data_IF_515333763542
#
_entry.id   IF_515333763542
#
_cell.length_a   1.000
_cell.length_b   1.000
_cell.length_c   1.000
_cell.angle_alpha   90.00
_cell.angle_beta   90.00
_cell.angle_gamma   90.00
#
_symmetry.space_group_name_H-M   'P 1'
#
loop_
_entity.id
_entity.type
_entity.pdbx_description
1 polymer ?
#
# COMPACT_ATOMS: atom_id res chain seq x y z
N UNK A 1 3.99 2.68 17.38
CA UNK A 1 4.62 4.34 17.07
C UNK A 1 6.00 4.26 17.38
N UNK A 2 7.03 5.00 16.64
CA UNK A 2 8.59 4.47 17.16
C UNK A 2 9.04 5.63 18.04
N UNK A 3 8.45 6.98 18.09
CA UNK A 3 9.23 7.47 19.00
C UNK A 3 7.94 7.96 20.12
N UNK A 4 6.52 7.37 20.09
CA UNK A 4 5.84 7.43 20.96
C UNK A 4 5.17 9.08 21.42
N UNK A 5 5.78 9.96 20.66
CA UNK A 5 5.18 11.54 20.54
C UNK A 5 4.31 11.60 19.32
N UNK A 6 4.25 11.38 17.97
CA UNK A 6 3.07 10.90 17.16
C UNK A 6 1.64 11.57 17.91
N UNK A 7 1.09 12.46 17.84
CA UNK A 7 0.15 13.18 18.18
C UNK A 7 -1.35 12.13 18.12
N UNK A 8 -1.89 11.92 17.15
CA UNK A 8 -2.87 11.37 16.83
C UNK A 8 -2.80 9.43 17.86
N UNK A 9 -1.82 9.13 16.98
CA UNK A 9 -1.71 7.42 18.33
C UNK A 9 -1.77 7.74 19.72
N UNK A 10 -0.89 8.89 19.60
CA UNK A 10 -0.15 9.36 21.81
C UNK A 10 -2.00 9.63 22.64
N UNK A 11 -2.84 10.31 21.46
CA UNK A 11 -4.06 10.74 22.48
C UNK A 11 -4.52 9.96 22.40
N UNK A 12 -5.24 9.29 20.95
CA UNK A 12 -5.50 7.58 20.77
C UNK A 12 -5.23 6.84 22.04
N UNK A 13 -4.15 6.96 21.96
CA UNK A 13 -3.26 5.39 23.33
C UNK A 13 -3.83 6.08 24.86
N UNK A 14 -3.90 7.38 25.12
CA UNK A 14 -4.18 8.08 26.34
C UNK A 14 -5.37 7.59 26.36
N UNK A 15 -6.80 7.63 25.68
CA UNK A 15 -7.68 7.35 25.63
C UNK A 15 -8.08 6.09 25.62
N UNK A 16 -7.54 4.87 25.73
CA UNK A 16 -7.36 3.72 25.21
C UNK A 16 -7.32 2.69 26.50
N UNK A 17 -6.28 3.64 26.76
CA UNK A 17 -5.16 3.04 28.01
C UNK A 17 -6.41 3.16 29.56
N UNK A 18 -6.75 4.59 29.26
CA UNK A 18 -7.74 4.98 30.49
C UNK A 18 -9.08 3.81 30.24
N UNK A 19 -9.60 3.15 29.56
CA UNK A 19 -10.76 2.55 29.10
C UNK A 19 -10.29 1.65 29.60
N UNK A 20 -9.34 0.69 29.02
CA UNK A 20 -8.77 -0.68 29.34
C UNK A 20 -8.33 -0.26 31.23
N UNK A 21 -7.70 0.60 31.89
CA UNK A 21 -7.75 0.69 33.31
C UNK A 21 -9.24 0.64 33.95
N UNK A 22 -10.08 1.32 33.51
CA UNK A 22 -11.65 0.89 34.30
C UNK A 22 -12.25 0.02 33.74
N UNK A 23 -12.18 -1.13 32.66
CA UNK A 23 -12.41 -2.22 32.40
C UNK A 23 -11.87 -3.43 33.08
N UNK A 24 -10.29 -3.88 33.11
CA UNK A 24 -9.47 -4.37 33.78
C UNK A 24 -8.72 -4.11 35.31
N UNK A 25 -8.78 -2.83 35.33
CA UNK A 25 -7.79 -2.57 36.52
C UNK A 25 -6.43 -2.96 36.18
N UNK A 26 -5.69 -2.95 37.68
CA UNK A 26 -4.14 -3.94 37.37
C UNK A 26 -4.26 -4.88 36.05
N UNK A 27 -5.36 -5.84 36.04
CA UNK A 27 -5.13 -6.55 34.61
C UNK A 27 -4.88 -5.89 33.13
N UNK A 28 -5.15 -4.64 32.75
CA UNK A 28 -5.05 -4.07 31.67
C UNK A 28 -3.51 -4.28 31.24
N UNK A 29 -2.56 -4.20 31.72
CA UNK A 29 -1.10 -4.68 31.44
C UNK A 29 -1.20 -5.51 30.33
N UNK A 30 -2.08 -6.69 30.62
CA UNK A 30 -2.10 -7.78 29.76
C UNK A 30 -2.72 -7.65 28.18
N UNK A 31 -3.48 -6.77 28.09
CA UNK A 31 -4.30 -6.24 27.36
C UNK A 31 -3.20 -5.10 26.12
N UNK A 32 -1.84 -4.69 27.14
CA UNK A 32 -1.42 -3.47 25.76
C UNK A 32 0.42 -4.05 25.38
N UNK A 33 0.28 -3.58 24.24
CA UNK A 33 1.53 -4.28 23.40
C UNK A 33 2.16 -3.38 22.76
N UNK A 34 3.10 -3.60 22.75
CA UNK A 34 3.59 -1.77 22.29
C UNK A 34 4.85 -2.27 21.73
N UNK A 35 4.66 -1.71 20.12
CA UNK A 35 5.82 -1.82 19.39
C UNK A 35 6.20 -0.61 18.57
N UNK A 36 7.54 -0.08 18.94
CA UNK A 36 8.07 0.91 19.30
C UNK A 36 9.69 1.00 18.94
N UNK A 37 10.44 1.64 19.24
CA UNK A 37 11.98 2.06 19.25
C UNK A 37 12.16 0.78 20.38
N UNK A 38 13.43 0.20 20.24
CA UNK A 38 14.08 -0.93 20.74
C UNK A 38 14.84 -0.13 21.83
N UNK A 39 15.06 1.05 22.33
CA UNK A 39 15.90 1.36 23.59
C UNK A 39 15.08 3.17 23.95
N UNK A 40 14.79 4.02 22.97
CA UNK A 40 14.47 5.27 22.49
C UNK A 40 13.02 5.69 22.86
N UNK A 41 12.50 6.97 23.19
CA UNK A 41 11.41 7.40 23.16
C UNK A 41 10.15 7.42 24.16
N UNK A 42 9.33 8.05 24.26
CA UNK A 42 8.27 8.26 25.53
C UNK A 42 7.59 6.77 25.32
N UNK A 43 7.16 6.05 24.14
CA UNK A 43 6.38 4.68 24.21
C UNK A 43 7.16 3.54 25.24
N UNK A 44 8.76 3.80 24.88
CA UNK A 44 9.28 2.78 25.49
C UNK A 44 9.48 3.15 26.56
N UNK A 45 9.79 3.95 27.30
CA UNK A 45 10.24 4.21 28.56
C UNK A 45 8.55 3.41 29.35
N UNK A 46 7.41 4.73 28.89
CA UNK A 46 6.17 3.94 29.41
C UNK A 46 6.05 2.66 29.19
N UNK A 47 6.12 1.76 28.45
CA UNK A 47 6.02 0.40 28.37
C UNK A 47 6.82 -0.34 28.91
N UNK A 48 8.15 0.24 29.34
CA UNK A 48 9.01 -0.56 30.59
C UNK A 48 8.36 -0.43 31.86
N UNK A 49 8.15 0.97 32.31
CA UNK A 49 7.40 1.30 33.91
C UNK A 49 5.89 0.28 34.19
N UNK A 50 5.41 0.03 32.97
CA UNK A 50 4.38 -0.33 33.60
C UNK A 50 4.31 -2.06 33.14
N UNK A 51 5.66 -2.56 32.93
CA UNK A 51 5.54 -3.91 32.36
C UNK A 51 4.70 -4.37 31.24
N UNK A 52 4.63 -3.56 30.28
CA UNK A 52 4.02 -4.59 28.76
C UNK A 52 4.78 -5.53 27.90
N UNK A 53 4.31 -5.95 26.92
CA UNK A 53 4.87 -6.68 26.11
C UNK A 53 5.44 -5.48 24.87
N UNK A 54 6.50 -6.14 24.53
CA UNK A 54 7.59 -4.47 23.66
C UNK A 54 7.89 -5.81 22.25
N UNK A 55 7.67 -5.24 21.12
CA UNK A 55 7.78 -5.24 19.77
C UNK A 55 8.59 -4.10 19.50
N UNK A 56 9.74 -4.34 18.41
CA UNK A 56 10.42 -3.80 17.95
C UNK A 56 10.30 -3.07 16.69
N UNK A 57 10.38 -1.18 16.43
CA UNK A 57 10.38 -0.88 14.53
C UNK A 57 11.96 -0.64 14.69
N UNK A 58 12.89 -1.32 14.16
CA UNK A 58 14.29 -1.56 13.81
C UNK A 58 14.61 0.51 13.90
N UNK A 59 15.43 0.33 13.47
CA UNK A 59 16.17 1.80 14.00
C UNK A 59 16.44 2.54 12.35
N UNK A 60 16.80 1.99 11.67
CA UNK A 60 17.29 1.79 10.09
C UNK A 60 16.22 1.23 9.52
N UNK A 61 15.10 1.05 9.78
CA UNK A 61 13.73 0.75 8.86
C UNK A 61 12.66 2.26 9.52
N UNK A 62 12.68 2.96 8.19
CA UNK A 62 11.28 4.08 7.75
C UNK A 62 9.92 3.33 8.23
N UNK A 63 8.87 4.52 8.64
CA UNK A 63 7.66 3.63 8.57
C UNK A 63 7.19 3.44 7.68
N UNK A 64 7.08 4.02 6.38
CA UNK A 64 6.32 3.54 5.16
C UNK A 64 7.32 1.94 4.78
N UNK A 65 8.21 1.92 5.05
CA UNK A 65 9.12 0.54 4.96
C UNK A 65 8.68 -0.41 5.79
N UNK A 66 8.18 -0.22 6.76
CA UNK A 66 8.32 -1.17 8.47
C UNK A 66 7.30 -2.27 7.79
N UNK A 67 6.39 -2.35 7.12
CA UNK A 67 5.02 -3.38 7.21
C UNK A 67 5.60 -4.53 7.66
N UNK A 68 6.69 -5.25 7.07
CA UNK A 68 7.46 -6.69 7.51
C UNK A 68 7.82 -6.81 8.67
N UNK A 69 7.67 -5.58 9.36
CA UNK A 69 8.08 -5.62 10.71
C UNK A 69 7.15 -5.75 12.04
N UNK A 70 7.54 -5.95 13.18
CA UNK A 70 6.68 -6.10 13.94
C UNK A 70 5.22 -5.43 14.24
N UNK A 71 5.80 -3.85 13.09
CA UNK A 71 4.65 -2.99 12.59
C UNK A 71 3.10 -3.77 11.91
N UNK A 72 3.62 -4.22 11.52
CA UNK A 72 2.70 -5.17 10.14
C UNK A 72 2.27 -6.97 10.56
N UNK A 73 3.51 -7.22 11.15
CA UNK A 73 3.18 -8.77 11.19
C UNK A 73 2.70 -9.14 12.77
N UNK A 74 3.08 -8.65 13.53
CA UNK A 74 1.62 -8.57 14.65
C UNK A 74 0.00 -8.43 14.68
N UNK A 75 0.29 -7.28 14.31
CA UNK A 75 -1.72 -7.43 13.66
C UNK A 75 -2.04 -8.48 12.80
N UNK A 76 -1.00 -8.42 11.65
CA UNK A 76 -1.45 -9.89 10.67
C UNK A 76 -1.75 -11.11 11.51
N UNK A 77 -0.85 -11.63 12.23
CA UNK A 77 -1.10 -12.30 13.46
C UNK A 77 -2.30 -12.69 14.06
N UNK A 78 -2.49 -11.88 15.06
CA UNK A 78 -4.02 -11.70 15.34
C UNK A 78 -4.81 -11.57 14.19
N UNK A 79 -5.20 -11.19 13.33
CA UNK A 79 -6.07 -11.10 12.23
C UNK A 79 -5.91 -12.86 11.94
N UNK A 80 -5.39 -14.06 11.89
CA UNK A 80 -5.24 -15.05 11.61
C UNK A 80 -4.34 -15.30 10.32
N UNK A 81 -3.36 -14.51 9.95
CA UNK A 81 -2.51 -14.55 8.63
C UNK A 81 -1.53 -15.71 8.90
N UNK A 82 -0.93 -16.30 8.03
CA UNK A 82 0.32 -17.13 8.26
C UNK A 82 1.39 -15.86 7.90
N UNK A 83 2.03 -15.43 8.68
CA UNK A 83 3.23 -14.36 8.77
C UNK A 83 4.58 -15.40 9.15
N UNK A 84 4.62 -16.43 8.70
CA UNK A 84 5.68 -17.29 9.21
C UNK A 84 6.00 -17.64 7.28
N UNK A 85 4.67 -17.29 6.04
CA UNK A 85 4.57 -17.56 4.53
C UNK A 85 5.07 -16.31 4.28
N UNK A 86 4.06 -15.05 4.68
CA UNK A 86 4.79 -13.69 4.53
C UNK A 86 6.28 -13.15 4.81
N UNK A 87 7.29 -13.97 5.95
CA UNK A 87 8.57 -13.92 5.81
C UNK A 87 9.17 -14.95 4.94
N UNK A 88 9.38 -15.93 5.02
CA UNK A 88 9.64 -16.65 4.24
C UNK A 88 9.54 -16.50 2.71
N UNK A 89 8.35 -15.74 2.17
CA UNK A 89 8.19 -14.88 0.79
C UNK A 89 8.75 -13.96 0.69
N UNK A 90 8.80 -13.14 1.69
CA UNK A 90 9.60 -11.74 1.50
C UNK A 90 11.27 -11.99 1.41
N UNK A 91 11.74 -13.13 1.78
CA UNK A 91 12.98 -13.13 1.88
C UNK A 91 13.70 -13.79 0.79
N UNK A 92 12.59 -15.00 0.05
CA UNK A 92 12.36 -15.17 -0.98
C UNK A 92 12.73 -14.37 -2.36
N UNK A 93 12.06 -13.19 -1.85
CA UNK A 93 11.65 -12.36 -3.14
C UNK A 93 12.60 -11.31 -3.16
N UNK A 94 13.32 -10.68 -1.92
CA UNK A 94 14.20 -10.07 -2.02
C UNK A 94 15.45 -10.72 -2.43
N UNK A 95 15.78 -11.83 -2.63
CA UNK A 95 16.56 -12.26 -3.24
C UNK A 95 16.52 -12.44 -4.37
N UNK A 96 15.20 -12.71 -4.62
CA UNK A 96 15.64 -12.99 -6.49
C UNK A 96 15.32 -11.79 -7.15
N UNK A 97 15.01 -10.99 -6.41
CA UNK A 97 14.98 -8.91 -6.79
C UNK A 97 16.32 -8.60 -6.93
N UNK A 98 17.94 -9.44 -5.91
CA UNK A 98 18.76 -8.80 -5.98
C UNK A 98 19.04 -9.45 -7.43
N UNK A 99 18.78 -8.68 -8.56
CA UNK A 99 18.99 -9.06 -10.15
C UNK A 99 19.94 -7.86 -10.47
N UNK A 100 21.59 -7.75 -10.45
CA UNK A 100 21.95 -6.76 -11.10
C UNK A 100 21.83 -6.32 -12.95
N UNK A 101 20.32 -6.43 -13.09
CA UNK A 101 20.39 -6.87 -14.59
C UNK A 101 19.29 -5.78 -14.99
N UNK A 102 19.01 -5.34 -16.42
CA UNK A 102 17.63 -4.62 -16.89
C UNK A 102 16.53 -5.80 -16.65
N UNK A 103 16.92 -6.79 -16.65
CA UNK A 103 15.79 -7.90 -16.15
C UNK A 103 15.09 -7.96 -15.68
N UNK A 104 15.58 -7.04 -14.10
CA UNK A 104 15.47 -6.96 -12.88
C UNK A 104 13.57 -6.60 -12.53
N UNK A 105 12.62 -7.17 -12.63
CA UNK A 105 11.13 -6.29 -12.86
C UNK A 105 11.27 -4.70 -11.75
N UNK A 106 11.70 -4.96 -10.97
CA UNK A 106 11.86 -3.66 -9.91
C UNK A 106 12.13 -2.52 -10.34
N UNK A 107 13.49 -3.06 -11.34
CA UNK A 107 13.92 -1.98 -12.19
C UNK A 107 13.62 -1.20 -13.50
N UNK A 108 12.83 -2.20 -14.34
CA UNK A 108 11.83 -2.24 -14.99
C UNK A 108 11.04 -0.88 -15.11
N UNK A 109 10.28 -1.22 -13.70
CA UNK A 109 9.27 -0.63 -13.02
C UNK A 109 9.64 0.52 -12.45
N UNK A 110 10.34 0.82 -11.91
CA UNK A 110 10.89 1.78 -11.80
C UNK A 110 11.50 2.78 -13.25
N UNK A 111 12.50 2.29 -13.62
CA UNK A 111 12.41 3.24 -15.15
C UNK A 111 11.41 3.43 -15.97
N UNK A 112 10.36 2.32 -16.23
CA UNK A 112 9.38 2.90 -16.77
C UNK A 112 8.73 4.10 -16.46
N UNK A 113 7.96 4.33 -14.95
CA UNK A 113 7.73 5.49 -14.25
C UNK A 113 8.55 6.69 -14.95
N UNK A 114 9.88 6.69 -14.19
CA UNK A 114 10.22 8.07 -14.70
C UNK A 114 10.81 7.81 -16.03
N UNK A 115 10.93 7.52 -17.27
CA UNK A 115 10.74 7.49 -18.37
C UNK A 115 9.81 8.31 -18.70
N UNK A 116 8.21 7.81 -18.18
CA UNK A 116 7.16 8.60 -18.41
C UNK A 116 6.77 9.96 -17.66
N UNK A 117 7.34 10.27 -16.48
CA UNK A 117 7.77 11.20 -15.57
C UNK A 117 8.50 12.15 -16.22
N UNK A 118 9.54 11.85 -17.27
CA UNK A 118 10.02 12.87 -17.78
C UNK A 118 9.18 13.33 -19.17
N UNK A 119 8.56 12.50 -19.47
CA UNK A 119 7.40 12.60 -20.85
C UNK A 119 6.50 13.30 -20.60
N UNK A 120 6.35 14.23 -19.72
CA UNK A 120 4.89 14.05 -18.85
C UNK A 120 3.92 13.84 -18.38
N UNK A 121 4.04 12.75 -17.59
CA UNK A 121 2.89 11.61 -16.87
C UNK A 121 3.30 11.74 -15.43
N UNK A 122 2.96 12.82 -14.98
CA UNK A 122 3.03 13.58 -13.28
C UNK A 122 1.96 12.93 -12.74
N UNK A 123 1.23 12.09 -13.03
CA UNK A 123 0.19 10.86 -12.47
C UNK A 123 0.32 9.81 -12.60
N UNK A 124 0.19 9.44 -11.34
CA UNK A 124 0.36 7.62 -11.43
C UNK A 124 -0.64 7.03 -11.25
N UNK A 125 -1.99 6.24 -11.78
CA UNK A 125 -2.78 5.68 -11.01
C UNK A 125 -2.53 4.35 -10.83
N UNK A 126 -2.36 3.39 -9.21
CA UNK A 126 -2.53 2.68 -9.26
C UNK A 126 -3.85 1.99 -9.17
N UNK A 127 -4.12 1.04 -10.19
CA UNK A 127 -5.32 0.33 -10.50
C UNK A 127 -5.40 -1.31 -9.96
N UNK A 128 -6.45 -1.53 -9.36
CA UNK A 128 -7.00 -2.86 -9.48
C UNK A 128 -8.24 -3.56 -9.49
N UNK A 129 -8.30 -4.60 -10.08
CA UNK A 129 -10.05 -5.11 -9.79
C UNK A 129 -10.80 -5.66 -8.75
N UNK A 130 -9.87 -5.99 -8.07
CA UNK A 130 -10.34 -6.29 -6.85
C UNK A 130 -10.67 -5.37 -4.88
N UNK A 131 -11.40 -5.62 -4.66
CA UNK A 131 -11.99 -4.44 -4.06
C UNK A 131 -11.45 -4.77 -2.79
N UNK A 132 -10.92 -5.70 -1.88
CA UNK A 132 -9.99 -6.09 -0.93
C UNK A 132 -8.69 -5.57 -1.21
N UNK A 133 -8.29 -4.52 -2.48
CA UNK A 133 -6.77 -4.24 -2.62
C UNK A 133 -6.63 -2.60 -2.31
N UNK A 134 -8.12 -2.60 -1.77
CA UNK A 134 -8.07 -0.75 -1.45
C UNK A 134 -6.90 -0.55 -0.05
N UNK A 135 -6.87 -1.10 -0.01
CA UNK A 135 -5.54 -0.77 1.48
C UNK A 135 -3.86 -0.94 0.63
N UNK A 136 -3.66 -1.54 0.31
CA UNK A 136 -2.55 -1.82 -0.74
C UNK A 136 -2.24 -0.44 -1.34
N UNK A 137 -3.21 -0.26 -2.37
CA UNK A 137 -3.25 1.20 -2.52
C UNK A 137 -2.90 2.49 -1.96
N UNK A 138 -3.61 2.56 -0.59
CA UNK A 138 -3.14 3.42 0.31
C UNK A 138 -1.98 2.96 0.90
N UNK A 139 -1.14 1.99 0.97
CA UNK A 139 0.06 1.88 1.21
C UNK A 139 1.17 2.40 0.47
N UNK A 140 0.48 1.67 -0.73
CA UNK A 140 1.42 1.87 -2.11
C UNK A 140 1.67 4.15 -2.25
N UNK A 141 0.84 5.06 -1.97
CA UNK A 141 0.50 5.91 -2.22
C UNK A 141 1.32 6.38 -1.10
N UNK A 142 1.03 6.24 0.56
CA UNK A 142 2.31 6.43 1.06
C UNK A 142 3.62 6.41 0.91
N UNK A 143 4.40 5.27 0.04
CA UNK A 143 5.45 4.36 -0.07
C UNK A 143 5.96 5.35 -1.11
N UNK A 144 5.69 5.70 -2.20
CA UNK A 144 5.71 6.87 -2.99
C UNK A 144 5.83 7.77 -3.52
N UNK A 145 4.39 8.54 -2.62
CA UNK A 145 4.30 9.88 -2.17
C UNK A 145 5.27 10.80 -0.71
N UNK A 146 5.42 9.55 -0.45
CA UNK A 146 6.27 10.08 1.05
C UNK A 146 8.16 10.07 0.50
N UNK A 147 8.30 9.31 -0.67
CA UNK A 147 9.61 8.87 -0.57
C UNK A 147 9.91 9.59 -1.97
N UNK A 148 9.07 10.04 -3.03
CA UNK A 148 9.61 10.62 -4.03
C UNK A 148 8.67 12.02 -4.48
N UNK A 149 7.96 12.52 -3.07
CA UNK A 149 7.61 13.91 -3.42
C UNK A 149 8.75 14.96 -2.53
N UNK A 150 9.71 15.13 -3.23
CA UNK A 150 10.67 16.42 -2.67
C UNK A 150 11.34 17.24 -3.87
N UNK A 151 12.14 18.65 -2.99
CA UNK A 151 12.69 19.78 -3.68
C UNK A 151 11.47 19.69 -5.08
N UNK A 152 10.20 19.97 -4.92
CA UNK A 152 9.33 20.21 -5.89
C UNK A 152 9.48 19.60 -7.24
N UNK A 153 9.96 18.51 -7.03
CA UNK A 153 9.74 17.42 -8.14
C UNK A 153 8.68 15.81 -7.87
N UNK A 154 8.18 14.73 -8.61
CA UNK A 154 7.85 13.72 -8.17
C UNK A 154 6.75 13.29 -8.57
N UNK A 155 6.18 12.04 -9.20
CA UNK A 155 5.25 11.29 -9.59
C UNK A 155 3.88 11.77 -8.62
N UNK A 156 2.76 12.11 -8.54
CA UNK A 156 1.39 12.64 -7.95
C UNK A 156 1.06 10.80 -7.82
N UNK A 157 1.08 10.33 -6.80
CA UNK A 157 0.73 8.83 -6.59
C UNK A 157 -1.43 9.12 -6.20
N UNK A 158 -2.03 8.47 -7.72
CA UNK A 158 -3.31 8.22 -7.13
C UNK A 158 -3.52 6.30 -7.39
N UNK A 159 -4.74 6.15 -6.91
CA UNK A 159 -5.14 5.31 -7.24
C UNK A 159 -7.19 5.28 -7.19
N UNK A 160 -7.12 4.16 -8.13
CA UNK A 160 -8.55 3.54 -8.38
C UNK A 160 -9.21 2.37 -7.75
N UNK A 161 -10.13 1.91 -7.96
CA UNK A 161 -10.70 0.66 -7.72
C UNK A 161 -11.64 0.17 -8.89
N UNK A 162 -11.17 -0.54 -9.79
CA UNK A 162 -11.87 -1.19 -10.70
C UNK A 162 -13.14 -2.21 -10.77
N UNK A 163 -14.39 -2.46 -11.25
CA UNK A 163 -14.41 -1.86 -12.02
C UNK A 163 -15.12 -0.49 -11.75
N UNK A 164 -15.42 -0.59 -10.25
CA UNK A 164 -16.02 0.48 -9.80
C UNK A 164 -16.04 1.75 -10.38
N UNK A 165 -14.63 2.31 -10.18
CA UNK A 165 -14.29 3.89 -10.51
C UNK A 165 -14.11 4.01 -11.93
N UNK A 166 -14.63 3.00 -12.97
CA UNK A 166 -14.84 3.57 -14.23
C UNK A 166 -15.88 4.45 -14.41
N UNK A 167 -17.00 4.60 -13.45
CA UNK A 167 -18.41 5.18 -12.90
C UNK A 167 -18.05 6.14 -12.46
N UNK A 168 -16.84 6.38 -12.25
CA UNK A 168 -16.67 7.90 -11.55
C UNK A 168 -15.33 8.48 -12.13
N UNK A 169 -14.27 7.57 -12.25
CA UNK A 169 -12.93 8.32 -12.66
C UNK A 169 -12.51 7.88 -14.54
N UNK A 170 -13.66 6.72 -14.78
CA UNK A 170 -13.54 6.63 -16.13
C UNK A 170 -13.03 7.47 -17.39
N UNK A 171 -14.24 8.35 -17.14
CA UNK A 171 -14.19 9.22 -18.27
C UNK A 171 -12.82 10.15 -18.21
N UNK A 172 -12.27 10.91 -16.98
CA UNK A 172 -11.51 11.42 -16.93
C UNK A 172 -9.91 10.55 -17.25
N UNK A 173 -9.86 9.46 -17.07
CA UNK A 173 -9.05 8.81 -17.68
C UNK A 173 -8.96 8.37 -18.92
N UNK A 174 -10.26 8.42 -19.84
CA UNK A 174 -10.20 7.99 -20.81
C UNK A 174 -9.89 9.67 -21.84
N UNK A 175 -10.23 10.31 -21.70
CA UNK A 175 -10.27 12.09 -22.28
C UNK A 175 -10.25 12.83 -21.64
N UNK A 176 -9.57 12.54 -20.66
CA UNK A 176 -9.24 14.34 -19.55
C UNK A 176 -7.37 14.02 -20.29
N UNK A 177 -6.96 15.31 -19.54
CA UNK A 177 -5.34 15.42 -20.09
C UNK A 177 -4.53 14.37 -19.75
N UNK A 178 -3.50 13.94 -20.94
CA UNK A 178 -2.82 13.20 -20.89
C UNK A 178 -1.55 13.13 -20.31
N UNK A 179 -1.73 13.56 -18.89
CA UNK A 179 -0.88 13.61 -18.01
C UNK A 179 -0.80 12.28 -17.24
N UNK A 180 -1.29 11.16 -17.75
CA UNK A 180 -1.82 10.27 -16.70
C UNK A 180 -0.91 9.33 -17.07
N UNK A 181 -0.66 8.03 -16.00
CA UNK A 181 0.16 6.67 -16.56
C UNK A 181 -0.50 5.72 -15.91
N UNK A 182 -1.15 4.98 -15.78
CA UNK A 182 -1.89 3.17 -14.92
C UNK A 182 -0.72 2.24 -14.61
N UNK A 183 -0.57 2.02 -13.26
CA UNK A 183 -0.13 0.70 -13.29
C UNK A 183 -1.19 -0.23 -12.25
N UNK A 184 -1.56 -1.36 -13.33
CA UNK A 184 -2.42 -2.27 -13.49
C UNK A 184 -1.97 -3.36 -12.27
N UNK A 185 -2.30 -4.01 -11.11
CA UNK A 185 -2.21 -5.09 -10.39
C UNK A 185 -2.91 -5.89 -10.89
N UNK A 186 -2.88 -6.96 -11.11
CA UNK A 186 -3.73 -7.85 -11.33
C UNK A 186 -3.74 -9.27 -10.61
N UNK A 187 -4.45 -9.88 -10.44
CA UNK A 187 -4.04 -11.89 -9.61
C UNK A 187 -4.71 -13.22 -10.40
N UNK A 188 -3.76 -13.43 -11.02
CA UNK A 188 -4.31 -14.72 -11.63
C UNK A 188 -5.18 -15.27 -11.50
N UNK A 189 -5.15 -16.06 -10.13
CA UNK A 189 -6.07 -16.83 -9.93
C UNK A 189 -7.22 -16.08 -8.64
N UNK A 190 -8.69 -16.38 -8.85
CA UNK A 190 -9.65 -15.65 -8.22
C UNK A 190 -9.64 -16.51 -6.68
N UNK A 191 -10.22 -15.88 -5.57
CA UNK A 191 -10.08 -16.59 -4.15
C UNK A 191 -11.77 -17.26 -4.77
N UNK A 192 -12.53 -17.31 -5.55
CA UNK A 192 -13.78 -17.87 -5.69
C UNK A 192 -14.01 -18.16 -6.83
N UNK A 193 -14.58 -19.26 -7.47
CA UNK A 193 -15.27 -19.23 -8.55
C UNK A 193 -16.96 -18.79 -8.76
N UNK A 194 -17.50 -18.42 -9.71
CA UNK A 194 -19.15 -18.33 -10.13
C UNK A 194 -19.23 -18.21 -11.13
N UNK A 195 -20.35 -19.07 -11.46
CA UNK A 195 -20.34 -19.49 -12.82
C UNK A 195 -21.72 -18.33 -13.06
N UNK A 196 -22.30 -17.87 -14.58
CA UNK A 196 -22.90 -16.74 -14.57
C UNK A 196 -24.39 -17.74 -14.76
N UNK A 197 -25.84 -17.68 -13.94
CA UNK A 197 -27.06 -18.76 -14.37
C UNK A 197 -27.48 -17.99 -15.94
N UNK A 198 -28.39 -19.32 -16.46
CA UNK A 198 -29.05 -18.95 -17.33
C UNK A 198 -30.28 -18.16 -16.76
N UNK A 199 -30.81 -17.56 -17.31
CA UNK A 199 -32.11 -17.07 -16.97
C UNK A 199 -32.94 -17.22 -18.06
N UNK A 200 -34.42 -17.75 -17.70
CA UNK A 200 -35.83 -18.09 -18.94
C UNK A 200 -36.49 -16.91 -19.35
N UNK A 201 -36.05 -16.78 -20.73
CA UNK A 201 -36.41 -15.69 -20.81
C UNK A 201 -35.99 -14.11 -21.33
N UNK A 202 -34.33 -14.61 -20.54
CA UNK A 202 -33.76 -13.46 -21.17
C UNK A 202 -33.88 -11.86 -20.46
N UNK A 203 -34.84 -11.67 -19.85
CA UNK A 203 -34.89 -10.26 -19.55
C UNK A 203 -33.93 -8.81 -19.39
N UNK A 204 -32.85 -9.29 -19.11
CA UNK A 204 -32.11 -8.59 -18.77
C UNK A 204 -30.77 -8.36 -20.26
N UNK A 205 -30.90 -9.65 -21.03
CA UNK A 205 -30.05 -9.88 -22.47
C UNK A 205 -28.60 -10.62 -21.89
N UNK A 206 -28.28 -10.83 -21.04
CA UNK A 206 -27.29 -11.48 -20.08
C UNK A 206 -27.14 -12.98 -20.54
N UNK A 207 -28.23 -13.51 -21.11
CA UNK A 207 -27.90 -14.80 -21.34
C UNK A 207 -26.45 -15.63 -22.69
N UNK A 208 -25.93 -14.17 -23.12
CA UNK A 208 -25.05 -14.73 -23.78
C UNK A 208 -23.58 -14.71 -23.05
N UNK A 209 -23.97 -14.36 -21.49
CA UNK A 209 -22.63 -14.51 -20.50
C UNK A 209 -23.10 -16.15 -19.51
N UNK A 210 -24.42 -16.65 -19.92
CA UNK A 210 -24.48 -17.98 -19.46
C UNK A 210 -24.00 -18.92 -19.43
N UNK A 211 -23.65 -19.83 -18.17
CA UNK A 211 -22.78 -20.94 -18.07
C UNK A 211 -20.89 -20.28 -18.09
N UNK A 212 -20.61 -18.81 -18.28
CA UNK A 212 -19.25 -18.15 -18.26
C UNK A 212 -19.11 -18.30 -16.60
N UNK A 213 -17.23 -18.30 -16.33
CA UNK A 213 -16.93 -17.60 -15.11
C UNK A 213 -16.98 -16.40 -14.96
N UNK A 214 -17.69 -15.91 -14.17
CA UNK A 214 -17.76 -14.61 -13.66
C UNK A 214 -16.04 -13.92 -13.44
N UNK A 215 -15.17 -14.57 -13.24
CA UNK A 215 -13.86 -14.16 -13.40
C UNK A 215 -12.99 -13.88 -14.51
N UNK A 216 -13.61 -14.57 -15.56
CA UNK A 216 -13.32 -14.62 -16.93
C UNK A 216 -14.14 -13.17 -17.93
N UNK A 217 -14.92 -13.12 -17.13
CA UNK A 217 -15.76 -11.88 -18.24
C UNK A 217 -15.37 -10.72 -17.35
N UNK A 218 -15.08 -10.75 -15.85
CA UNK A 218 -13.68 -9.76 -15.38
C UNK A 218 -12.95 -9.47 -16.08
N UNK A 219 -11.88 -10.61 -16.51
CA UNK A 219 -10.79 -10.69 -17.45
C UNK A 219 -10.75 -9.59 -18.37
N UNK A 220 -11.90 -10.28 -19.35
CA UNK A 220 -12.14 -9.40 -20.49
C UNK A 220 -12.55 -8.40 -20.32
N UNK A 221 -13.53 -7.97 -19.36
CA UNK A 221 -13.37 -6.11 -18.93
C UNK A 221 -12.29 -5.39 -18.51
N UNK A 222 -11.43 -6.32 -17.89
CA UNK A 222 -10.00 -5.77 -17.82
C UNK A 222 -9.23 -5.60 -19.11
N UNK A 223 -9.06 -6.30 -19.80
CA UNK A 223 -8.07 -6.57 -21.02
C UNK A 223 -9.28 -5.55 -22.28
N UNK A 224 -10.41 -5.01 -22.17
CA UNK A 224 -11.04 -3.96 -22.87
C UNK A 224 -10.86 -2.85 -22.60
N UNK A 225 -10.78 -2.56 -21.08
CA UNK A 225 -10.01 -0.79 -20.57
C UNK A 225 -8.84 -0.85 -20.98
N UNK A 226 -7.76 -1.46 -20.68
CA UNK A 226 -6.93 -1.53 -20.95
C UNK A 226 -5.98 -1.02 -22.38
N UNK A 227 -7.06 -1.99 -23.62
CA UNK A 227 -6.99 -1.66 -24.81
C UNK A 227 -7.40 0.17 -24.68
N UNK A 228 -8.85 0.17 -24.53
CA UNK A 228 -9.68 1.63 -24.50
C UNK A 228 -8.42 2.49 -23.63
N UNK A 229 -8.17 2.44 -23.06
CA UNK A 229 -7.06 3.81 -22.04
C UNK A 229 -5.48 3.77 -22.48
N UNK A 230 -5.27 2.78 -23.30
CA UNK A 230 -3.79 2.54 -24.29
C UNK A 230 -4.12 3.54 -25.72
N UNK A 231 -5.57 3.30 -26.16
CA UNK A 231 -5.49 3.66 -27.71
C UNK A 231 -5.99 5.31 -27.05
N UNK A 232 -6.94 5.77 -25.89
CA UNK A 232 -6.85 6.91 -25.40
C UNK A 232 -5.74 7.58 -25.47
N UNK A 233 -4.72 6.91 -25.18
CA UNK A 233 -3.20 7.54 -24.97
C UNK A 233 -2.43 7.83 -23.39
N UNK A 234 -3.52 6.59 -23.00
CA UNK A 234 -2.83 6.65 -21.16
C UNK A 234 -1.77 5.26 -21.19
N UNK A 235 -0.35 5.42 -20.85
CA UNK A 235 0.00 4.67 -21.07
C UNK A 235 -0.20 3.06 -19.89
N UNK A 236 0.00 1.97 -20.00
CA UNK A 236 -0.29 1.20 -18.66
C UNK A 236 1.13 -0.07 -18.61
N UNK A 237 1.20 -0.27 -17.40
CA UNK A 237 2.22 -1.05 -17.01
C UNK A 237 1.23 -1.92 -15.83
N UNK A 238 1.45 -3.00 -16.56
CA UNK A 238 1.11 -4.22 -16.03
C UNK A 238 1.82 -5.00 -14.84
N UNK A 239 1.52 -5.42 -13.60
CA UNK A 239 1.94 -6.17 -12.60
C UNK A 239 1.13 -7.26 -12.07
N UNK A 240 0.85 -8.69 -12.58
CA UNK A 240 0.66 -10.05 -12.06
C UNK A 240 1.48 -10.48 -10.85
N UNK A 241 0.35 -11.00 -9.88
CA UNK A 241 0.66 -11.84 -9.28
C UNK A 241 0.00 -13.34 -9.06
N UNK A 242 0.21 -14.32 -8.86
CA UNK A 242 0.10 -15.44 -9.08
C UNK A 242 -1.41 -15.85 -7.91
N UNK A 243 -1.96 -15.28 -7.35
CA UNK A 243 -2.62 -15.50 -6.05
C UNK A 243 -2.88 -14.20 -5.22
N UNK A 244 -3.70 -13.40 -4.81
CA UNK A 244 -4.16 -13.04 -3.41
C UNK A 244 -3.94 -13.70 -1.95
N UNK A 245 -2.72 -13.91 -1.68
CA UNK A 245 -2.89 -14.42 -0.45
C UNK A 245 -1.48 -14.25 0.17
N UNK A 246 -1.20 -14.86 0.97
CA UNK A 246 0.16 -14.30 2.22
C UNK A 246 1.65 -14.20 1.40
N UNK A 247 1.76 -15.05 0.12
CA UNK A 247 2.86 -14.98 -0.08
C UNK A 247 2.94 -13.80 -1.45
N UNK A 248 1.91 -13.43 -2.25
CA UNK A 248 1.39 -12.52 -3.57
C UNK A 248 1.64 -11.33 -2.63
N UNK A 249 0.80 -11.07 -1.20
CA UNK A 249 1.03 -9.73 -0.41
C UNK A 249 2.79 -9.40 -0.09
N UNK A 250 3.23 -10.97 0.01
CA UNK A 250 4.53 -10.54 0.43
C UNK A 250 5.78 -9.96 -0.83
N UNK A 251 5.45 -10.58 -1.98
CA UNK A 251 6.18 -10.26 -3.43
C UNK A 251 6.02 -8.73 -4.08
N UNK A 252 4.75 -8.27 -3.14
CA UNK A 252 4.03 -7.40 -3.77
C UNK A 252 4.83 -5.92 -2.99
N UNK A 253 5.42 -6.59 -1.58
CA UNK A 253 5.36 -5.55 -0.39
C UNK A 253 6.83 -5.09 -0.92
N UNK A 254 7.47 -6.51 -1.35
CA UNK A 254 9.29 -6.38 -1.62
C UNK A 254 9.27 -5.60 -3.30
N UNK A 255 8.43 -6.08 -3.72
CA UNK A 255 8.62 -5.45 -5.46
C UNK A 255 8.39 -3.88 -5.19
N UNK A 256 7.84 -3.37 -4.60
CA UNK A 256 7.28 -2.33 -4.59
C UNK A 256 8.34 -1.43 -4.02
N UNK A 257 8.71 -1.84 -2.33
CA UNK A 257 9.75 -1.32 -1.98
C UNK A 257 11.07 -1.43 -2.51
N UNK A 258 11.65 -1.92 -2.81
CA UNK A 258 12.38 -2.00 -3.80
C UNK A 258 12.86 -0.89 -4.74
N UNK A 259 11.52 -1.53 -6.05
CA UNK A 259 11.36 -0.41 -7.05
C UNK A 259 10.89 1.03 -6.53
N UNK A 260 10.39 1.43 -5.41
CA UNK A 260 10.18 2.94 -4.89
C UNK A 260 11.48 3.31 -4.58
N UNK A 261 12.67 2.31 -3.77
CA UNK A 261 13.92 3.24 -3.33
C UNK A 261 14.77 3.39 -4.53
N UNK A 262 14.57 2.65 -5.18
CA UNK A 262 15.46 2.91 -6.87
C UNK A 262 15.14 3.88 -7.40
N UNK A 263 13.82 3.70 -8.06
CA UNK A 263 12.88 5.25 -8.86
C UNK A 263 13.15 6.48 -8.09
N UNK A 264 13.50 6.58 -6.58
CA UNK A 264 13.52 7.77 -5.58
C UNK A 264 15.31 8.25 -6.04
N UNK A 265 16.03 7.73 -6.13
CA UNK A 265 17.64 7.55 -6.46
C UNK A 265 17.46 7.91 -8.22
N UNK A 266 16.92 7.14 -8.93
CA UNK A 266 16.85 7.75 -10.45
C UNK A 266 16.41 8.77 -10.44
N UNK A 267 15.24 9.93 -9.28
CA UNK A 267 14.97 11.28 -9.44
C UNK A 267 15.84 12.04 -8.98
N UNK A 268 16.86 11.48 -7.84
CA UNK A 268 17.75 12.13 -7.29
C UNK A 268 17.29 12.70 -6.34
N UNK A 269 16.21 12.09 -5.15
CA UNK A 269 15.83 12.37 -4.38
C UNK A 269 16.77 11.31 -3.33
N UNK A 270 16.57 11.52 -1.81
CA UNK A 270 16.29 10.95 -0.79
C UNK A 270 14.99 9.70 -0.55
N UNK A 271 15.11 8.67 -0.54
CA UNK A 271 13.59 8.31 -0.60
C UNK A 271 13.67 7.75 0.70
N UNK A 272 14.25 8.02 1.74
CA UNK A 272 13.87 7.29 3.13
C UNK A 272 13.86 8.31 3.82
N UNK A 273 13.68 9.28 3.43
CA UNK A 273 13.34 11.17 4.24
C UNK A 273 11.92 11.18 4.26
N UNK A 274 11.67 12.15 5.19
CA UNK A 274 10.07 13.13 4.84
C UNK A 274 10.25 14.72 5.83
N UNK A 275 11.13 15.48 5.08
CA UNK A 275 11.10 16.96 5.79
C UNK A 275 9.96 17.70 5.78
N UNK A 276 9.13 17.78 4.66
CA UNK A 276 8.13 18.07 4.46
C UNK A 276 7.01 18.26 5.43
N UNK A 277 6.80 17.00 6.38
CA UNK A 277 5.55 16.77 7.01
C UNK A 277 6.10 17.60 8.64
N UNK A 278 7.07 18.04 8.59
CA UNK A 278 7.31 18.53 9.90
C UNK A 278 6.79 19.94 9.54
N UNK A 279 6.55 20.37 8.86
CA UNK A 279 5.50 22.09 8.42
C UNK A 279 4.58 22.19 9.56
N UNK A 280 3.52 21.05 8.96
CA UNK A 280 2.23 21.17 9.27
C UNK A 280 2.60 20.82 10.44
N UNK A 281 3.09 19.97 11.22
CA UNK A 281 3.16 19.76 13.33
C UNK A 281 3.56 20.83 13.64
N UNK A 282 4.69 21.60 13.11
CA UNK A 282 5.11 22.79 13.96
C UNK A 282 4.12 23.84 13.82
N UNK A 283 3.38 24.00 13.03
CA UNK A 283 2.69 24.94 13.36
C UNK A 283 1.05 24.51 13.89
N UNK A 284 0.44 23.48 13.63
CA UNK A 284 -0.23 22.39 14.69
C UNK A 284 0.36 22.56 16.16
N UNK A 285 1.34 22.42 16.32
CA UNK A 285 1.68 22.27 18.36
C UNK A 285 1.69 23.91 18.82
N UNK A 286 2.45 24.72 17.92
CA UNK A 286 2.10 26.30 17.85
C UNK A 286 0.44 26.63 18.18
N UNK A 287 -0.76 26.22 17.41
CA UNK A 287 -1.78 26.77 17.00
C UNK A 287 -2.62 25.82 18.93
N UNK A 288 -1.96 24.76 19.03
CA UNK A 288 -2.21 23.63 19.91
C UNK A 288 -1.74 24.63 21.69
N UNK A 289 -0.94 25.89 21.75
CA UNK A 289 -0.70 26.03 23.14
C UNK A 289 0.77 25.37 23.78
N UNK A 290 1.43 24.10 22.43
CA UNK A 290 2.47 23.21 22.84
C UNK A 290 3.77 24.34 23.74
N UNK A 291 4.07 24.23 24.68
CA UNK A 291 4.62 25.11 25.27
C UNK A 291 6.16 25.19 24.34
N UNK A 292 7.26 26.23 23.76
CA UNK A 292 8.12 26.05 23.86
C UNK A 292 9.61 25.03 24.31
#
# INVERSE_FOLDING_TARGET
SKSGTTLEPAVAFRIFRKLLKEKYGTAAKKHIFATTDAHKGVLKSLADSEGWECFVVPDDVGGRYSVLSAVGLLPMAVAGIDIKTVVNTAIEEFKSLDLRSPENPAWQYAAARQHLYRNGRSIEILGCYEPSFRFMAEWWKQLYGESEGKNGIGIFPASVELTADLHSMGQYIQDGPRTLMETIVSFDEPCRGFTIPFEMGDPDGLNYLAGKELAAVCKTAAEAVKAAHISGGVPNIGISVPARDEAGFASLVCFFELACAISGYMSGVNPFDQPGVEAYKRNMFKMLGKPN
#
